data_IF_122236488437
#
_entry.id   IF_122236488437
#
_cell.length_a   1.000
_cell.length_b   1.000
_cell.length_c   1.000
_cell.angle_alpha   90.00
_cell.angle_beta   90.00
_cell.angle_gamma   90.00
#
_symmetry.space_group_name_H-M   'P 1'
#
loop_
_entity.id
_entity.type
_entity.pdbx_description
1 polymer ?
#
# COMPACT_ATOMS: atom_id res chain seq x y z
N UNK A 1 -2.77 31.09 -25.70
CA UNK A 1 -1.38 29.65 -25.47
C UNK A 1 -1.55 30.86 -23.82
N UNK A 2 -0.73 31.68 -23.43
CA UNK A 2 0.14 31.56 -22.24
C UNK A 2 -1.44 30.63 -20.99
N UNK A 3 -2.27 31.97 -20.65
CA UNK A 3 -3.46 31.71 -20.05
C UNK A 3 -3.81 30.54 -20.18
N UNK A 4 -4.15 29.88 -20.90
CA UNK A 4 -4.67 28.12 -20.84
C UNK A 4 -3.62 27.60 -20.21
N UNK A 5 -2.60 27.28 -20.70
CA UNK A 5 -1.75 26.68 -20.15
C UNK A 5 -1.36 27.22 -18.37
N UNK A 6 -1.56 28.46 -17.95
CA UNK A 6 -1.79 28.51 -16.71
C UNK A 6 -3.06 27.95 -15.94
N UNK A 7 -4.09 27.75 -16.17
CA UNK A 7 -5.72 27.14 -16.12
C UNK A 7 -5.36 26.38 -16.20
N UNK A 8 -4.94 25.30 -16.68
CA UNK A 8 -3.99 23.73 -16.47
C UNK A 8 -3.24 23.52 -15.75
N UNK A 9 -2.34 24.52 -15.01
CA UNK A 9 -1.48 23.87 -14.35
C UNK A 9 -1.88 24.64 -13.13
N UNK A 10 -3.26 25.33 -12.92
CA UNK A 10 -3.96 25.82 -11.76
C UNK A 10 -4.39 24.74 -11.30
N UNK A 11 -5.58 23.99 -12.40
CA UNK A 11 -6.16 22.33 -12.40
C UNK A 11 -5.42 21.54 -11.37
N UNK A 12 -4.08 21.11 -12.13
CA UNK A 12 -3.61 20.09 -11.55
C UNK A 12 -2.71 20.38 -9.97
N UNK A 13 -2.89 21.88 -9.85
CA UNK A 13 -2.34 22.54 -8.39
C UNK A 13 -3.53 22.01 -7.67
N UNK A 14 -4.75 22.72 -7.82
CA UNK A 14 -5.73 22.18 -6.81
C UNK A 14 -6.03 20.55 -6.25
N UNK A 15 -5.71 19.47 -6.88
CA UNK A 15 -5.14 18.47 -6.40
C UNK A 15 -4.70 18.10 -5.50
N UNK A 16 -3.87 19.19 -4.79
CA UNK A 16 -3.03 19.50 -3.60
C UNK A 16 -4.08 19.66 -2.96
N UNK A 17 -4.71 20.66 -2.92
CA UNK A 17 -5.73 21.82 -1.85
C UNK A 17 -6.95 21.47 -1.88
N UNK A 18 -7.44 20.76 -2.22
CA UNK A 18 -8.75 19.73 -1.94
C UNK A 18 -9.05 18.70 -1.22
N UNK A 19 -8.18 18.76 -0.42
CA UNK A 19 -7.72 17.98 0.64
C UNK A 19 -7.84 17.76 1.99
N UNK A 20 -8.80 18.30 2.56
CA UNK A 20 -9.23 19.23 3.80
C UNK A 20 -10.01 17.81 4.74
N UNK A 21 -10.64 16.95 3.59
CA UNK A 21 -11.68 15.64 4.16
C UNK A 21 -11.78 14.58 3.71
N UNK A 22 -11.60 14.51 2.02
CA UNK A 22 -11.28 13.60 1.46
C UNK A 22 -9.98 12.97 0.39
N UNK A 23 -9.57 11.98 0.77
CA UNK A 23 -8.20 11.58 0.56
C UNK A 23 -8.38 11.29 -0.94
N UNK A 24 -7.80 11.92 -1.94
CA UNK A 24 -7.02 12.37 -3.15
C UNK A 24 -6.81 11.09 -3.93
N UNK A 25 -7.77 10.41 -4.44
CA UNK A 25 -7.08 9.13 -4.91
C UNK A 25 -6.37 9.02 -6.35
N UNK A 26 -5.35 8.32 -6.76
CA UNK A 26 -4.38 8.10 -8.33
C UNK A 26 -5.61 8.07 -9.43
N UNK A 27 -6.72 7.60 -9.05
CA UNK A 27 -7.77 7.91 -10.21
C UNK A 27 -8.12 8.91 -10.46
N UNK A 28 -8.25 9.79 -9.54
CA UNK A 28 -8.72 10.98 -9.44
C UNK A 28 -7.95 12.15 -9.92
N UNK A 29 -6.44 11.73 -10.01
CA UNK A 29 -5.34 12.87 -10.76
C UNK A 29 -5.23 12.42 -12.21
N UNK A 30 -5.56 10.97 -12.37
CA UNK A 30 -5.33 10.81 -14.15
C UNK A 30 -6.70 11.70 -14.51
N UNK A 31 -8.36 11.34 -13.59
CA UNK A 31 -9.33 11.73 -14.23
C UNK A 31 -8.65 13.56 -14.74
N UNK A 32 -8.00 14.28 -14.04
CA UNK A 32 -7.93 15.83 -14.20
C UNK A 32 -6.51 15.88 -15.05
N UNK A 33 -5.67 14.28 -15.47
CA UNK A 33 -5.05 15.34 -16.47
C UNK A 33 -5.72 14.43 -17.57
N UNK A 34 -6.23 13.09 -17.73
CA UNK A 34 -6.56 13.34 -18.70
C UNK A 34 -7.31 14.40 -19.72
N UNK A 35 -8.09 15.48 -18.62
CA UNK A 35 -8.72 16.30 -19.04
C UNK A 35 -8.47 17.22 -19.80
N UNK A 36 -7.05 17.28 -19.02
CA UNK A 36 -5.99 18.42 -19.23
C UNK A 36 -5.11 18.29 -20.44
N UNK A 37 -4.68 16.60 -21.12
CA UNK A 37 -3.58 16.37 -21.87
C UNK A 37 -4.37 15.78 -23.25
N UNK A 38 -5.70 15.66 -22.88
CA UNK A 38 -6.56 14.68 -23.76
C UNK A 38 -5.87 13.63 -23.98
N UNK A 39 -5.67 13.31 -23.17
CA UNK A 39 -4.55 11.83 -23.35
C UNK A 39 -5.20 10.40 -22.35
N UNK A 40 -5.18 9.13 -22.44
CA UNK A 40 -5.19 8.75 -21.13
C UNK A 40 -4.05 8.68 -20.77
N UNK A 41 -4.41 8.45 -19.38
CA UNK A 41 -3.27 8.36 -18.10
C UNK A 41 -3.15 7.13 -17.45
N UNK A 42 -1.77 7.04 -16.57
CA UNK A 42 -1.73 5.68 -15.61
C UNK A 42 -0.56 6.44 -15.09
N UNK A 43 -0.60 6.17 -13.45
CA UNK A 43 0.16 6.21 -12.39
C UNK A 43 0.42 4.54 -12.11
N UNK A 44 1.68 3.98 -11.94
CA UNK A 44 2.28 2.92 -12.06
C UNK A 44 3.30 2.96 -10.79
N UNK A 45 3.18 1.96 -9.97
CA UNK A 45 4.13 2.30 -8.77
C UNK A 45 5.39 1.50 -9.12
N UNK A 46 6.78 1.83 -8.48
CA UNK A 46 7.98 1.08 -8.86
C UNK A 46 7.66 -0.51 -8.75
N UNK A 47 6.83 -1.06 -8.30
CA UNK A 47 6.36 -2.52 -8.23
C UNK A 47 6.38 -2.84 -9.67
N UNK A 48 5.15 -2.03 -10.52
CA UNK A 48 4.70 -2.38 -11.75
C UNK A 48 2.85 -2.20 -11.28
N UNK A 49 2.32 -2.31 -10.12
CA UNK A 49 1.29 -2.18 -10.01
C UNK A 49 0.33 -1.09 -9.98
N UNK A 50 -0.48 -0.79 -10.78
CA UNK A 50 -1.28 0.13 -11.52
C UNK A 50 -2.05 0.66 -9.71
N UNK A 51 -2.06 2.02 -10.12
CA UNK A 51 -2.03 2.65 -8.97
C UNK A 51 -3.36 3.81 -9.11
N UNK A 52 -3.38 4.18 -10.17
CA UNK A 52 -4.34 5.12 -11.05
C UNK A 52 -4.94 4.55 -12.65
N UNK A 53 -5.73 4.79 -13.23
CA UNK A 53 -6.07 4.76 -14.70
C UNK A 53 -7.66 5.43 -14.97
N UNK A 54 -7.38 6.14 -16.15
CA UNK A 54 -8.03 6.66 -16.68
C UNK A 54 -7.95 7.02 -18.22
N UNK A 55 -9.01 6.53 -19.20
CA UNK A 55 -8.87 6.58 -20.50
C UNK A 55 -9.60 7.83 -20.99
N UNK A 56 -8.88 8.36 -21.89
CA UNK A 56 -9.22 9.65 -22.73
C UNK A 56 -9.94 9.84 -24.09
N UNK A 57 -10.38 10.59 -24.77
CA UNK A 57 -11.44 10.70 -26.21
C UNK A 57 -10.26 10.11 -26.88
N UNK A 58 -8.97 10.30 -26.73
CA UNK A 58 -7.98 9.66 -27.90
C UNK A 58 -7.45 8.29 -27.67
N UNK A 59 -8.15 7.76 -26.88
CA UNK A 59 -7.44 6.59 -26.33
C UNK A 59 -8.45 5.31 -26.45
N UNK A 60 -9.14 4.87 -27.39
CA UNK A 60 -9.25 3.38 -27.51
C UNK A 60 -8.11 2.64 -26.95
N UNK A 61 -8.12 1.60 -26.29
CA UNK A 61 -7.48 0.28 -25.66
C UNK A 61 -6.01 0.55 -26.16
N UNK A 62 -5.45 0.89 -25.40
CA UNK A 62 -3.56 0.36 -25.76
C UNK A 62 -4.08 -0.97 -25.31
N UNK A 63 -3.44 -1.70 -26.10
CA UNK A 63 -3.87 -3.31 -26.19
C UNK A 63 -3.96 -4.57 -25.24
N UNK A 64 -4.15 -5.66 -25.31
CA UNK A 64 -4.45 -6.34 -23.85
C UNK A 64 -3.27 -6.64 -22.91
N UNK A 65 -2.19 -5.91 -23.53
CA UNK A 65 -0.77 -5.70 -22.63
C UNK A 65 -0.53 -4.89 -21.41
N UNK A 66 -1.48 -3.76 -21.74
CA UNK A 66 -1.51 -2.78 -20.18
C UNK A 66 -3.00 -3.17 -19.68
N UNK A 67 -2.55 -4.01 -18.05
CA UNK A 67 -3.70 -4.69 -17.37
C UNK A 67 -4.40 -3.08 -17.23
N UNK A 68 -5.94 -3.19 -17.29
CA UNK A 68 -6.82 -2.13 -17.47
C UNK A 68 -7.59 -1.58 -15.69
N UNK A 69 -7.17 -2.48 -14.51
CA UNK A 69 -8.02 -2.44 -13.81
C UNK A 69 -6.42 -2.05 -12.43
N UNK A 70 -7.47 -0.87 -11.65
CA UNK A 70 -6.57 -0.82 -10.67
C UNK A 70 -6.21 -1.70 -9.82
N UNK A 71 -4.77 -1.41 -9.24
CA UNK A 71 -4.80 -3.12 -8.79
C UNK A 71 -4.05 -3.99 -9.23
N UNK A 72 -4.18 -4.27 -10.13
CA UNK A 72 -3.45 -5.15 -11.11
C UNK A 72 -1.44 -4.50 -11.26
N UNK A 73 -0.46 -5.14 -11.80
CA UNK A 73 0.55 -5.30 -12.21
C UNK A 73 0.71 -5.35 -13.69
N UNK A 74 1.54 -4.69 -14.42
CA UNK A 74 2.37 -4.62 -15.93
C UNK A 74 3.19 -5.84 -15.67
N UNK A 75 3.39 -6.07 -17.37
CA UNK A 75 4.45 -6.95 -17.46
C UNK A 75 5.86 -6.68 -16.99
N UNK A 76 6.03 -7.50 -16.03
CA UNK A 76 7.77 -7.20 -15.35
C UNK A 76 8.80 -6.48 -16.63
N UNK A 77 8.60 -7.42 -17.33
CA UNK A 77 9.58 -6.54 -18.55
C UNK A 77 9.39 -5.09 -19.11
N UNK A 78 8.24 -4.73 -18.99
CA UNK A 78 7.72 -3.30 -19.40
C UNK A 78 7.59 -2.76 -17.82
N UNK A 79 8.03 -2.93 -16.89
CA UNK A 79 8.35 -2.66 -15.78
C UNK A 79 9.68 -2.55 -16.02
N UNK A 80 10.88 -2.59 -16.27
CA UNK A 80 11.93 -2.58 -15.94
C UNK A 80 12.34 -1.62 -17.19
N UNK A 81 11.49 -1.78 -18.16
CA UNK A 81 12.09 -0.83 -19.40
C UNK A 81 11.26 0.77 -18.68
N UNK A 82 10.02 0.52 -18.08
CA UNK A 82 9.79 1.89 -17.86
C UNK A 82 10.89 2.59 -16.57
N UNK A 83 11.31 1.71 -15.94
CA UNK A 83 12.50 2.50 -14.71
C UNK A 83 13.62 2.83 -15.04
N UNK A 84 13.66 2.33 -16.08
CA UNK A 84 15.11 2.20 -16.92
C UNK A 84 14.73 3.68 -17.94
N UNK A 85 13.95 4.18 -17.52
CA UNK A 85 13.70 5.75 -18.05
C UNK A 85 13.89 6.85 -16.92
N UNK A 86 15.02 7.53 -16.98
CA UNK A 86 15.70 8.70 -15.66
C UNK A 86 15.23 10.41 -15.94
N UNK A 87 14.88 10.12 -17.16
CA UNK A 87 13.97 11.81 -17.43
C UNK A 87 12.83 11.30 -18.57
N UNK A 88 11.92 12.89 -17.99
CA UNK A 88 11.05 12.65 -19.19
C UNK A 88 11.51 12.46 -20.28
N UNK A 89 10.63 11.39 -21.34
CA UNK A 89 10.61 10.79 -22.78
C UNK A 89 9.25 11.64 -22.75
N UNK A 90 9.06 12.29 -24.13
CA UNK A 90 7.91 12.79 -24.65
C UNK A 90 8.05 12.15 -26.10
N UNK A 91 6.87 11.86 -26.77
CA UNK A 91 6.50 11.37 -28.19
C UNK A 91 7.59 10.00 -28.16
N UNK A 92 7.42 8.85 -27.15
CA UNK A 92 7.67 7.94 -27.10
C UNK A 92 7.16 7.18 -27.88
N UNK A 93 7.76 6.33 -29.24
CA UNK A 93 7.02 5.06 -29.97
C UNK A 93 7.65 4.10 -28.82
N UNK A 94 5.54 3.23 -28.81
CA UNK A 94 5.47 2.74 -27.63
C UNK A 94 6.12 1.13 -27.92
N UNK A 95 6.09 0.72 -29.30
CA UNK A 95 7.04 -0.45 -29.50
C UNK A 95 8.61 -0.54 -29.08
N UNK A 96 9.05 0.16 -28.89
CA UNK A 96 10.17 0.54 -28.61
C UNK A 96 10.17 0.09 -26.76
N UNK A 97 9.13 0.00 -26.17
CA UNK A 97 9.05 -0.31 -24.88
C UNK A 97 8.15 -1.84 -24.92
N UNK A 98 8.38 -1.93 -25.78
CA UNK A 98 7.41 -3.67 -26.54
C UNK A 98 5.73 -4.02 -26.08
N UNK A 99 5.37 -2.53 -26.09
CA UNK A 99 4.02 -2.78 -26.41
C UNK A 99 3.40 -3.00 -27.74
N UNK A 100 2.50 -3.70 -28.05
CA UNK A 100 2.16 -4.12 -29.67
C UNK A 100 1.17 -4.53 -29.57
N UNK A 101 0.48 -4.12 -31.19
CA UNK A 101 -0.84 -3.95 -31.40
C UNK A 101 -0.99 -3.08 -32.59
N UNK A 102 -1.80 -3.69 -32.92
CA UNK A 102 -2.15 -3.21 -34.74
C UNK A 102 -2.25 -1.81 -34.90
N UNK A 103 -2.61 -0.67 -33.66
CA UNK A 103 -3.54 0.38 -33.47
C UNK A 103 -2.12 1.48 -33.47
N UNK A 104 -0.91 0.72 -32.88
CA UNK A 104 0.33 1.38 -32.24
C UNK A 104 1.24 2.46 -32.73
N UNK A 105 1.25 2.15 -34.26
CA UNK A 105 1.71 2.87 -35.05
C UNK A 105 1.68 4.68 -34.94
N UNK A 106 0.26 4.88 -34.36
CA UNK A 106 -0.21 6.20 -34.65
C UNK A 106 0.05 6.76 -33.04
N UNK A 107 0.14 6.23 -32.27
CA UNK A 107 0.34 6.48 -31.10
C UNK A 107 1.79 7.11 -30.28
N UNK A 108 1.43 8.10 -29.47
CA UNK A 108 2.44 8.82 -28.65
C UNK A 108 2.18 8.85 -27.70
N UNK A 109 3.90 8.40 -26.43
CA UNK A 109 3.64 8.50 -24.73
C UNK A 109 4.53 9.71 -24.85
N UNK A 110 4.20 10.48 -23.28
CA UNK A 110 5.07 10.91 -22.64
C UNK A 110 5.13 9.98 -21.60
N UNK A 111 6.24 9.44 -20.94
CA UNK A 111 6.59 8.70 -19.78
C UNK A 111 7.37 9.71 -18.71
N UNK A 112 6.90 9.89 -18.11
CA UNK A 112 7.09 10.46 -17.00
C UNK A 112 7.86 9.50 -15.80
N UNK A 113 9.59 9.86 -15.10
CA UNK A 113 9.56 9.80 -13.71
C UNK A 113 9.14 10.19 -12.63
N UNK A 114 8.85 9.43 -11.88
CA UNK A 114 8.00 9.82 -10.27
C UNK A 114 9.19 9.96 -9.36
N UNK A 115 10.35 10.64 -9.35
CA UNK A 115 11.66 10.65 -8.48
C UNK A 115 11.17 11.91 -7.08
N UNK A 116 11.22 11.47 -5.75
CA UNK A 116 11.22 12.48 -4.68
C UNK A 116 12.09 12.09 -3.98
N UNK A 117 13.16 13.20 -3.55
CA UNK A 117 14.03 12.67 -2.73
C UNK A 117 15.10 11.71 -2.88
N UNK A 118 15.07 11.41 -4.24
CA UNK A 118 16.43 10.83 -4.55
C UNK A 118 16.15 9.63 -4.88
N UNK A 119 14.44 8.82 -4.61
CA UNK A 119 13.95 7.56 -4.60
C UNK A 119 12.95 7.76 -5.55
N UNK A 120 13.38 6.23 -6.45
CA UNK A 120 12.21 6.57 -7.85
C UNK A 120 10.66 5.59 -7.11
N UNK A 121 9.79 6.66 -7.10
CA UNK A 121 8.39 6.16 -6.53
C UNK A 121 7.67 5.07 -7.55
N UNK A 122 7.73 5.13 -8.82
CA UNK A 122 6.62 5.26 -9.89
C UNK A 122 7.32 6.01 -11.22
N UNK A 123 6.54 5.71 -12.16
CA UNK A 123 6.37 6.22 -13.89
C UNK A 123 4.65 6.22 -13.93
N UNK A 124 4.85 7.28 -14.32
CA UNK A 124 3.24 8.16 -15.14
C UNK A 124 3.93 7.67 -16.33
N UNK A 125 2.57 7.78 -16.75
CA UNK A 125 2.62 7.37 -18.59
C UNK A 125 1.38 7.99 -19.14
N UNK A 126 1.38 8.68 -20.08
CA UNK A 126 0.17 9.69 -20.57
C UNK A 126 0.32 8.99 -22.35
N UNK A 127 -0.84 8.74 -22.62
CA UNK A 127 -0.46 8.55 -24.22
C UNK A 127 -1.79 8.91 -24.77
N UNK A 128 -1.69 9.17 -26.20
CA UNK A 128 -3.27 9.54 -27.25
C UNK A 128 -2.88 9.35 -28.94
N UNK A 129 -3.68 8.91 -29.41
CA UNK A 129 -3.41 8.80 -30.86
C UNK A 129 -3.50 9.97 -31.26
N UNK A 130 -2.88 10.11 -32.67
CA UNK A 130 -3.07 10.86 -33.83
C UNK A 130 -2.51 12.21 -33.62
N UNK A 131 -1.99 12.73 -32.60
CA UNK A 131 -1.55 14.26 -31.68
C UNK A 131 -0.14 13.88 -31.05
N UNK A 132 1.09 14.99 -31.69
CA UNK A 132 2.16 14.45 -30.71
C UNK A 132 1.84 15.34 -29.26
N UNK A 133 3.17 15.09 -28.79
CA UNK A 133 3.14 15.76 -27.67
C UNK A 133 4.06 17.34 -27.74
N UNK A 134 3.20 18.43 -27.33
CA UNK A 134 4.22 19.82 -26.94
C UNK A 134 4.84 20.35 -26.07
N UNK A 135 5.82 21.28 -26.25
CA UNK A 135 6.51 22.02 -24.95
C UNK A 135 5.18 22.13 -23.64
N UNK A 136 4.22 22.23 -24.00
CA UNK A 136 3.18 22.83 -22.72
C UNK A 136 2.64 21.30 -22.31
N UNK A 137 2.37 20.40 -23.46
CA UNK A 137 2.25 19.11 -22.22
C UNK A 137 3.07 18.32 -21.76
N UNK A 138 4.58 18.58 -21.97
CA UNK A 138 5.60 18.20 -21.30
C UNK A 138 5.87 19.10 -20.00
N UNK A 139 6.01 20.19 -20.08
CA UNK A 139 5.79 20.82 -18.40
C UNK A 139 4.38 20.87 -17.72
N UNK A 140 2.88 20.45 -18.27
CA UNK A 140 1.95 20.16 -17.88
C UNK A 140 2.36 18.41 -17.36
N UNK A 141 2.87 17.51 -17.81
CA UNK A 141 3.75 16.14 -17.37
C UNK A 141 4.39 16.24 -16.18
N UNK A 142 5.55 16.95 -16.65
CA UNK A 142 6.46 16.52 -15.66
C UNK A 142 5.83 17.37 -13.82
N UNK A 143 5.04 19.22 -14.48
CA UNK A 143 4.13 19.30 -12.94
C UNK A 143 3.26 18.16 -12.04
N UNK A 144 2.80 18.05 -12.95
CA UNK A 144 1.64 16.02 -12.78
C UNK A 144 2.39 15.41 -12.19
N UNK A 145 3.98 14.84 -12.63
CA UNK A 145 4.20 13.86 -11.99
C UNK A 145 5.15 13.99 -10.54
N UNK A 146 5.39 15.51 -10.34
CA UNK A 146 5.84 16.19 -9.29
C UNK A 146 4.49 16.24 -8.10
N UNK A 147 3.49 16.35 -8.21
CA UNK A 147 2.23 16.03 -7.58
C UNK A 147 2.05 14.37 -7.12
N UNK A 148 1.67 14.00 -8.33
CA UNK A 148 1.48 12.26 -8.04
C UNK A 148 2.63 12.01 -7.35
N UNK A 149 3.56 12.92 -7.26
CA UNK A 149 4.85 12.17 -6.38
C UNK A 149 4.46 12.45 -4.64
N UNK A 150 4.15 13.97 -4.86
CA UNK A 150 3.71 14.03 -3.35
C UNK A 150 2.71 13.11 -2.90
N UNK A 151 1.63 12.77 -3.48
CA UNK A 151 0.69 11.68 -2.86
C UNK A 151 1.06 10.41 -2.78
N UNK A 152 1.82 10.11 -3.68
CA UNK A 152 2.70 8.72 -3.62
C UNK A 152 3.49 8.84 -2.01
N UNK A 153 4.12 9.99 -1.73
CA UNK A 153 5.10 9.89 -0.52
C UNK A 153 3.86 9.78 0.31
N UNK A 154 3.18 10.44 0.31
CA UNK A 154 2.04 10.54 1.70
C UNK A 154 1.15 8.99 1.80
N UNK A 155 1.44 8.52 0.85
CA UNK A 155 0.20 7.26 0.63
C UNK A 155 1.59 6.05 1.69
N UNK A 156 2.60 6.28 1.01
CA UNK A 156 3.57 5.44 1.64
C UNK A 156 3.86 5.72 2.83
N UNK A 157 4.06 7.31 3.74
CA UNK A 157 3.91 7.64 4.82
C UNK A 157 2.82 6.96 5.79
N UNK A 158 1.20 7.04 5.53
CA UNK A 158 0.41 6.52 5.72
C UNK A 158 -0.16 5.22 6.24
N UNK A 159 0.67 4.61 5.21
CA UNK A 159 1.03 2.94 5.52
C UNK A 159 1.81 2.77 6.59
N UNK A 160 3.12 3.05 6.15
CA UNK A 160 3.99 2.90 7.33
C UNK A 160 3.68 3.18 8.82
N UNK A 161 2.66 4.89 8.63
CA UNK A 161 2.39 4.97 10.55
C UNK A 161 1.22 4.20 10.66
N UNK A 162 0.30 3.16 9.86
CA UNK A 162 -0.58 2.03 10.09
C UNK A 162 0.18 1.32 10.97
N UNK A 163 0.92 0.49 9.70
CA UNK A 163 1.92 -0.47 10.71
C UNK A 163 2.80 -0.30 11.86
N UNK A 164 3.32 0.90 11.64
CA UNK A 164 4.32 1.19 13.59
C UNK A 164 2.65 1.41 13.98
N UNK A 165 1.40 2.03 13.91
CA UNK A 165 0.52 1.80 15.07
C UNK A 165 -0.03 0.24 14.96
N UNK A 166 -0.30 -0.52 14.27
CA UNK A 166 -0.18 -1.65 14.17
C UNK A 166 0.96 -2.36 15.23
N UNK A 167 2.11 -2.64 15.16
CA UNK A 167 3.06 -2.87 16.00
C UNK A 167 2.94 -2.35 17.73
N UNK A 168 2.88 -0.80 17.65
CA UNK A 168 2.93 0.00 18.67
C UNK A 168 1.83 -0.91 20.23
N UNK A 169 0.42 -1.17 19.05
CA UNK A 169 -0.41 -1.80 20.39
C UNK A 169 -0.21 -3.17 20.69
N UNK A 170 0.71 -3.95 20.01
CA UNK A 170 1.14 -4.84 20.70
C UNK A 170 2.13 -4.52 21.83
N UNK A 171 3.00 -3.73 21.38
CA UNK A 171 4.51 -4.03 22.16
C UNK A 171 3.38 -3.31 23.48
N UNK A 172 2.62 -2.24 23.05
CA UNK A 172 1.98 -1.58 24.63
C UNK A 172 1.06 -2.77 25.36
N UNK A 173 0.46 -3.31 24.44
CA UNK A 173 -0.46 -4.55 25.26
C UNK A 173 0.70 -5.60 26.28
N UNK A 174 1.81 -6.00 25.87
CA UNK A 174 2.94 -6.65 25.96
C UNK A 174 3.16 -6.36 27.43
N UNK A 175 3.41 -5.12 27.24
CA UNK A 175 4.20 -4.05 28.59
C UNK A 175 3.35 -3.77 29.60
N UNK A 176 1.95 -4.27 29.14
CA UNK A 176 0.73 -4.04 30.39
C UNK A 176 0.82 -5.50 31.02
N UNK A 177 1.55 -6.49 30.32
CA UNK A 177 1.54 -8.16 31.43
C UNK A 177 2.52 -8.33 32.27
N UNK A 178 2.50 -9.04 33.27
CA UNK A 178 3.06 -9.31 34.69
C UNK A 178 3.89 -10.70 33.99
N UNK A 179 5.11 -11.22 34.55
CA UNK A 179 5.71 -12.37 33.76
C UNK A 179 4.91 -13.27 33.99
N UNK A 180 4.43 -13.85 34.68
CA UNK A 180 3.45 -15.04 34.73
C UNK A 180 2.12 -14.88 33.42
N UNK A 181 1.89 -13.72 33.37
CA UNK A 181 1.26 -13.27 32.58
C UNK A 181 1.70 -13.29 31.12
N UNK A 182 2.94 -12.95 30.93
CA UNK A 182 3.31 -13.03 29.31
C UNK A 182 3.34 -14.82 29.50
N UNK A 183 4.12 -15.40 30.01
CA UNK A 183 4.68 -16.71 30.24
C UNK A 183 2.85 -17.63 29.33
N UNK A 184 1.75 -17.24 30.00
CA UNK A 184 0.89 -17.76 29.73
C UNK A 184 0.23 -17.42 28.47
N UNK A 185 0.24 -16.24 27.98
CA UNK A 185 -0.23 -15.85 26.47
C UNK A 185 1.26 -16.44 25.60
N UNK A 186 2.41 -16.63 25.72
CA UNK A 186 2.91 -17.54 24.93
C UNK A 186 2.33 -18.80 24.47
N UNK A 187 2.05 -19.34 26.13
CA UNK A 187 1.67 -20.93 26.17
C UNK A 187 0.70 -20.77 24.92
N UNK A 188 -0.79 -20.11 25.51
CA UNK A 188 -2.02 -19.99 24.97
C UNK A 188 -1.88 -19.11 23.20
N UNK A 189 -0.81 -18.87 23.02
CA UNK A 189 -0.20 -18.88 21.81
C UNK A 189 -0.46 -19.71 20.63
N UNK A 190 0.72 -20.54 21.15
CA UNK A 190 1.44 -21.72 20.72
C UNK A 190 0.58 -22.94 20.70
N UNK A 191 -0.83 -22.72 21.49
CA UNK A 191 -1.61 -23.83 20.80
C UNK A 191 -2.66 -23.58 20.18
N UNK A 192 -2.89 -22.25 19.70
CA UNK A 192 -3.79 -21.78 18.86
C UNK A 192 -3.79 -21.82 17.67
N UNK A 193 -3.85 -23.15 17.08
CA UNK A 193 -3.83 -23.35 15.28
C UNK A 193 -4.06 -22.30 14.11
N UNK A 194 -3.84 -21.31 14.04
CA UNK A 194 -3.77 -20.35 12.98
C UNK A 194 -4.07 -18.69 14.13
N UNK A 195 -5.32 -17.62 13.09
CA UNK A 195 -5.34 -16.76 13.87
C UNK A 195 -6.98 -17.01 14.53
N UNK A 196 -7.20 -17.89 14.72
CA UNK A 196 -8.45 -18.45 15.92
C UNK A 196 -8.59 -19.56 16.54
N UNK A 197 -9.05 -20.24 17.69
CA UNK A 197 -8.99 -20.95 18.51
C UNK A 197 -10.22 -20.64 19.60
N UNK A 198 -10.48 -22.11 20.11
CA UNK A 198 -11.38 -22.24 21.33
C UNK A 198 -10.05 -22.65 22.45
N UNK A 199 -9.75 -21.96 23.73
CA UNK A 199 -8.98 -21.77 24.79
C UNK A 199 -9.69 -22.21 25.63
N UNK A 200 -9.34 -23.32 26.64
CA UNK A 200 -9.78 -24.30 28.15
C UNK A 200 -8.71 -23.54 28.67
N UNK A 201 -9.15 -22.42 29.30
CA UNK A 201 -8.27 -21.59 30.25
C UNK A 201 -7.60 -22.80 31.28
N UNK A 202 -8.35 -23.53 32.12
CA UNK A 202 -8.19 -24.59 32.92
C UNK A 202 -6.94 -25.34 32.51
N UNK A 203 -6.69 -26.15 31.37
CA UNK A 203 -6.51 -27.02 30.81
C UNK A 203 -4.78 -26.37 30.79
N UNK A 204 -4.40 -25.03 30.44
CA UNK A 204 -3.23 -23.82 30.38
C UNK A 204 -2.95 -23.99 31.69
N UNK A 205 -3.54 -23.88 32.29
CA UNK A 205 -3.26 -23.56 34.28
C UNK A 205 -2.44 -24.38 34.25
N UNK A 206 -2.70 -25.82 34.26
CA UNK A 206 -2.69 -26.97 34.99
C UNK A 206 -1.12 -27.12 34.21
N UNK A 207 -1.37 -27.22 33.05
CA UNK A 207 0.26 -27.24 32.10
C UNK A 207 1.40 -26.77 32.72
N UNK A 208 1.10 -25.47 32.81
CA UNK A 208 2.01 -24.20 32.76
C UNK A 208 2.41 -23.99 34.42
N UNK A 209 1.25 -24.61 35.44
CA UNK A 209 1.88 -24.53 36.49
C UNK A 209 0.99 -22.98 37.69
N UNK A 210 0.59 -22.58 36.50
CA UNK A 210 -0.26 -20.65 36.90
C UNK A 210 -1.70 -21.13 37.18
N UNK A 211 -2.22 -20.13 38.14
CA UNK A 211 -3.76 -20.16 37.88
C UNK A 211 -4.57 -19.25 37.31
N UNK A 212 -5.60 -19.96 37.40
CA UNK A 212 -6.77 -19.47 35.79
C UNK A 212 -6.78 -18.22 35.86
N UNK A 213 -6.76 -17.33 37.10
CA UNK A 213 -6.81 -15.91 36.83
C UNK A 213 -6.17 -15.68 36.09
N UNK A 214 -4.35 -15.57 36.21
CA UNK A 214 -3.31 -15.00 35.36
C UNK A 214 -3.87 -15.43 33.71
N UNK A 215 -4.34 -16.54 33.61
CA UNK A 215 -4.82 -16.47 31.91
C UNK A 215 -5.80 -15.03 31.41
N UNK A 216 -6.88 -15.60 32.48
CA UNK A 216 -7.62 -14.41 32.13
C UNK A 216 -7.55 -12.97 32.46
N UNK A 217 -6.56 -12.46 33.14
CA UNK A 217 -5.91 -11.38 33.01
C UNK A 217 -5.26 -10.99 31.84
N UNK A 218 -4.58 -11.47 31.24
CA UNK A 218 -3.72 -11.79 30.36
C UNK A 218 -4.62 -11.58 28.86
N UNK A 219 -5.34 -12.13 29.17
CA UNK A 219 -6.48 -12.58 27.91
C UNK A 219 -7.42 -10.85 27.63
N UNK A 220 -7.84 -10.46 29.30
CA UNK A 220 -8.48 -9.43 29.31
C UNK A 220 -7.84 -8.11 28.51
N UNK A 221 -6.35 -8.16 28.79
CA UNK A 221 -5.29 -7.53 28.66
C UNK A 221 -5.16 -6.73 27.14
N UNK A 222 -4.82 -7.89 26.42
CA UNK A 222 -5.36 -8.05 25.20
C UNK A 222 -6.37 -8.00 24.06
N UNK A 223 -7.66 -8.31 24.99
CA UNK A 223 -8.62 -7.63 24.90
C UNK A 223 -8.97 -5.97 24.45
N UNK A 224 -8.74 -5.18 25.90
CA UNK A 224 -8.81 -4.46 26.08
C UNK A 224 -7.40 -3.14 25.06
N UNK A 225 -6.46 -4.21 24.56
CA UNK A 225 -5.80 -3.64 23.68
C UNK A 225 -6.46 -3.58 22.57
N UNK A 226 -7.15 -4.41 21.91
CA UNK A 226 -7.28 -5.05 20.26
C UNK A 226 -6.78 -5.38 20.20
N UNK A 227 -5.59 -6.31 20.55
CA UNK A 227 -5.25 -7.77 19.96
C UNK A 227 -5.97 -8.44 19.43
N UNK A 228 -6.71 -9.24 20.35
CA UNK A 228 -7.46 -10.28 20.30
C UNK A 228 -9.23 -9.76 20.18
N UNK A 229 -9.92 -10.61 19.86
CA UNK A 229 -11.62 -10.25 20.62
C UNK A 229 -11.41 -11.39 21.31
N UNK A 230 -12.13 -11.52 22.45
CA UNK A 230 -12.69 -13.17 23.48
C UNK A 230 -14.42 -13.21 23.46
N UNK A 231 -14.33 -14.16 22.84
CA UNK A 231 -16.21 -14.80 23.29
C UNK A 231 -16.34 -15.72 23.86
N UNK A 232 -16.95 -15.97 25.33
CA UNK A 232 -16.75 -16.91 26.08
C UNK A 232 -18.15 -17.98 25.41
N UNK A 233 -17.66 -19.44 25.79
CA UNK A 233 -18.49 -20.09 24.84
C UNK A 233 -18.75 -21.19 25.89
N UNK A 234 -18.97 -20.65 27.52
CA UNK A 234 -18.95 -21.39 28.46
C UNK A 234 -18.30 -22.39 29.38
N UNK A 235 -19.24 -23.65 29.16
CA UNK A 235 -18.02 -24.71 29.73
C UNK A 235 -16.91 -25.56 28.95
N UNK A 236 -17.28 -24.81 27.17
CA UNK A 236 -16.21 -25.07 26.09
C UNK A 236 -15.04 -24.93 26.16
N UNK A 237 -15.21 -23.11 26.85
CA UNK A 237 -14.01 -22.60 27.09
C UNK A 237 -14.19 -21.05 26.65
N UNK A 238 -13.11 -20.41 26.05
CA UNK A 238 -13.23 -18.96 25.41
C UNK A 238 -12.89 -19.09 23.96
N UNK A 239 -13.84 -18.87 22.96
CA UNK A 239 -13.25 -18.70 21.56
C UNK A 239 -12.57 -17.52 21.60
N UNK A 240 -11.12 -17.37 20.65
CA UNK A 240 -10.49 -15.59 20.70
C UNK A 240 -10.19 -15.81 19.49
N UNK A 241 -10.04 -14.59 18.79
CA UNK A 241 -9.41 -14.45 17.27
C UNK A 241 -8.65 -13.42 17.39
N UNK A 242 -7.17 -13.23 17.02
CA UNK A 242 -6.34 -12.16 16.79
C UNK A 242 -6.77 -11.56 16.01
N UNK A 243 -7.31 -9.93 16.33
CA UNK A 243 -6.86 -8.77 15.52
C UNK A 243 -6.29 -8.42 15.15
N UNK A 244 -5.18 -8.39 15.54
CA UNK A 244 -3.65 -7.51 14.73
C UNK A 244 -2.18 -9.25 15.05
N UNK A 245 -2.45 -9.49 13.75
CA UNK A 245 -1.69 -10.77 13.49
C UNK A 245 0.30 -10.03 13.75
N UNK A 246 0.45 -9.21 14.15
CA UNK A 246 1.96 -8.64 14.79
C UNK A 246 2.30 -9.14 16.05
N UNK A 247 1.05 -9.86 16.93
CA UNK A 247 1.35 -10.29 17.94
C UNK A 247 2.08 -11.62 18.01
N UNK A 248 2.09 -12.53 16.90
CA UNK A 248 2.49 -13.82 16.69
C UNK A 248 4.30 -13.25 16.62
N UNK A 249 4.69 -12.52 16.08
CA UNK A 249 5.62 -12.15 15.30
C UNK A 249 6.63 -11.45 16.77
N UNK A 250 5.74 -10.59 17.20
CA UNK A 250 6.45 -10.00 18.62
C UNK A 250 6.62 -11.07 19.85
N UNK A 251 5.22 -11.69 19.74
CA UNK A 251 5.89 -13.21 21.41
C UNK A 251 7.08 -13.85 20.27
N UNK A 252 7.07 -14.53 19.27
CA UNK A 252 8.34 -15.25 18.76
C UNK A 252 9.15 -14.57 19.00
N UNK A 253 9.76 -13.49 18.82
CA UNK A 253 10.80 -12.36 19.42
C UNK A 253 11.32 -12.95 20.85
N UNK A 254 10.11 -12.35 21.16
CA UNK A 254 10.61 -12.55 22.63
C UNK A 254 11.02 -13.53 23.99
N UNK A 255 10.56 -15.02 22.81
CA UNK A 255 10.67 -16.09 23.41
C UNK A 255 11.84 -16.54 22.89
N UNK A 256 12.71 -16.27 21.45
CA UNK A 256 14.11 -16.87 21.31
C UNK A 256 15.06 -15.62 22.17
N UNK A 257 14.07 -14.31 22.55
CA UNK A 257 15.13 -14.10 23.78
C UNK A 257 14.97 -14.76 24.77
N UNK A 258 14.23 -15.22 25.39
CA UNK A 258 14.34 -15.77 26.91
C UNK A 258 15.10 -17.16 26.57
N UNK A 259 14.95 -18.04 25.56
CA UNK A 259 15.53 -19.36 25.19
C UNK A 259 17.18 -19.12 25.40
N UNK A 260 17.67 -17.56 25.44
CA UNK A 260 19.16 -17.40 24.94
C UNK A 260 19.53 -16.79 26.53
N UNK A 261 18.75 -16.49 27.10
CA UNK A 261 19.09 -15.87 28.52
C UNK A 261 19.51 -17.36 29.39
N UNK A 262 18.34 -18.97 29.00
CA UNK A 262 18.48 -19.67 29.66
C UNK A 262 19.33 -20.92 29.78
N UNK A 263 20.30 -20.29 28.08
CA UNK A 263 21.09 -21.08 28.11
C UNK A 263 22.88 -20.55 28.89
N UNK A 264 22.65 -19.52 29.05
CA UNK A 264 24.08 -18.86 29.62
C UNK A 264 23.59 -19.34 31.63
#
# INVERSE_FOLDING_TARGET
MSVELLDKTRKIGRLLHNNSSSKVTFNDICLVLTDILESTALVISRKGKILGVRFGSGGEELTNDLSKEIGTFIEPILNERLLGILSTKENVNLETLGITGDTIPDCTAIVTPIDIAGERLGTMVVYRYHKSYGIDDIILSEYAGSVVGLEMMRAVTEENAAEARKEQVVKSAINTLSFSELEAIIHIFNELEGDEGILVASRIADRVGITRSVIVNALRKFESAGVIESRSSGMKGTYIKVVNDYVFEALDKIKEQNDKITIR
#
